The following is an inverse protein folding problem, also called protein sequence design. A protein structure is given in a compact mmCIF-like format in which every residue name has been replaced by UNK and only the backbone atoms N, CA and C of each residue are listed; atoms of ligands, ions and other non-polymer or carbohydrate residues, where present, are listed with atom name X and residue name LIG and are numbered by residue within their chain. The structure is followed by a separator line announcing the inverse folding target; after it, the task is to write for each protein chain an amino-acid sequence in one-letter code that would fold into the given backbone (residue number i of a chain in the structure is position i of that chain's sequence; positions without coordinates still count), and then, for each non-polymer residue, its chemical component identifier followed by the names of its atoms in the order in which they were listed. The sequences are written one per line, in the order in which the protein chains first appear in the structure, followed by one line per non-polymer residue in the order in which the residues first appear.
data_IF_760924077594
#
_entry.id   IF_760924077594
#
_cell.length_a   1.000
_cell.length_b   1.000
_cell.length_c   1.000
_cell.angle_alpha   90.00
_cell.angle_beta   90.00
_cell.angle_gamma   90.00
#
_symmetry.space_group_name_H-M   'P 1'
#
loop_
_entity.id
_entity.type
_entity.pdbx_description
1 polymer ?
#
# COMPACT_ATOMS: atom_id res chain seq x y z
N UNK A 1 12.30 7.44 -10.18
CA UNK A 1 13.59 6.57 -9.65
C UNK A 1 12.73 6.11 -8.13
N UNK A 2 12.87 4.67 -7.61
CA UNK A 2 12.29 4.59 -6.38
C UNK A 2 13.89 4.35 -5.08
N UNK A 3 13.51 5.20 -3.99
CA UNK A 3 14.61 5.53 -3.29
C UNK A 3 14.74 3.97 -2.84
N UNK A 4 15.67 3.60 -2.92
CA UNK A 4 16.67 2.18 -1.96
C UNK A 4 17.16 2.34 -0.75
N UNK A 5 16.96 3.68 0.08
CA UNK A 5 17.30 4.07 1.35
C UNK A 5 16.23 3.50 2.49
N UNK A 6 15.72 2.18 2.36
CA UNK A 6 14.40 1.60 2.98
C UNK A 6 15.16 2.05 4.28
N UNK A 7 14.62 2.38 5.34
CA UNK A 7 14.81 2.56 6.59
C UNK A 7 14.31 1.26 7.40
N UNK A 8 14.76 0.37 7.34
CA UNK A 8 14.14 -1.22 7.75
C UNK A 8 13.79 -1.36 9.36
N UNK A 9 12.65 -1.80 9.92
CA UNK A 9 12.55 -1.62 11.04
C UNK A 9 12.75 -3.30 11.62
N UNK A 10 13.69 -3.70 12.61
CA UNK A 10 14.07 -4.91 12.89
C UNK A 10 13.08 -6.28 13.08
N UNK A 11 13.56 -7.16 12.66
CA UNK A 11 12.30 -8.09 12.44
C UNK A 11 11.29 -8.61 13.78
N UNK A 12 13.00 -8.38 15.32
CA UNK A 12 12.05 -8.43 16.56
C UNK A 12 11.56 -6.97 16.97
N UNK A 13 11.93 -5.94 16.49
CA UNK A 13 10.76 -4.80 16.57
C UNK A 13 9.55 -5.22 17.46
N UNK A 14 8.86 -4.66 18.42
CA UNK A 14 7.84 -5.20 18.87
C UNK A 14 6.51 -4.62 18.72
N UNK A 15 6.81 -3.74 17.65
CA UNK A 15 5.74 -2.76 16.42
C UNK A 15 5.26 -3.95 15.61
N UNK A 16 6.17 -4.43 15.61
CA UNK A 16 5.52 -5.73 14.42
C UNK A 16 4.30 -6.65 14.79
N UNK A 17 4.90 -6.74 15.73
CA UNK A 17 3.97 -7.93 16.73
C UNK A 17 2.89 -7.19 17.02
N UNK A 18 2.67 -6.17 17.85
CA UNK A 18 1.44 -4.80 17.50
C UNK A 18 0.70 -4.78 16.22
N UNK A 19 1.51 -4.57 15.55
CA UNK A 19 0.49 -4.36 14.22
C UNK A 19 -0.05 -5.58 13.60
N UNK A 20 0.66 -6.84 13.89
CA UNK A 20 -0.04 -7.89 13.89
C UNK A 20 -0.99 -8.22 14.33
N UNK A 21 -0.96 -8.07 15.43
CA UNK A 21 -2.27 -8.64 16.70
C UNK A 21 -3.36 -7.63 16.17
N UNK A 22 -3.23 -6.21 15.82
CA UNK A 22 -4.55 -5.62 15.02
C UNK A 22 -4.91 -5.63 14.19
N UNK A 23 -4.06 -6.40 13.19
CA UNK A 23 -4.68 -6.44 11.91
C UNK A 23 -4.95 -7.74 11.96
N UNK A 24 -4.51 -8.92 12.74
CA UNK A 24 -5.33 -10.22 12.76
C UNK A 24 -7.05 -9.67 13.21
N UNK A 25 -7.03 -9.34 14.69
CA UNK A 25 -8.10 -8.61 14.85
C UNK A 25 -9.26 -8.18 14.30
N UNK A 26 -8.34 -7.00 13.95
CA UNK A 26 -9.62 -6.35 12.72
C UNK A 26 -10.05 -7.14 11.49
N UNK A 27 -9.37 -8.20 10.60
CA UNK A 27 -9.11 -8.89 9.58
C UNK A 27 -10.19 -9.76 10.26
N UNK A 28 -10.07 -10.48 11.34
CA UNK A 28 -10.99 -11.60 11.85
C UNK A 28 -12.57 -11.56 12.49
N UNK A 29 -12.90 -9.92 12.30
CA UNK A 29 -13.99 -9.31 12.27
C UNK A 29 -14.68 -9.88 11.00
N UNK A 30 -14.27 -9.41 9.85
CA UNK A 30 -14.33 -9.63 8.73
C UNK A 30 -14.53 -10.78 7.85
N UNK A 31 -14.18 -11.99 8.75
CA UNK A 31 -13.96 -13.13 8.33
C UNK A 31 -12.50 -13.38 7.49
N UNK A 32 -11.46 -12.15 7.07
CA UNK A 32 -10.92 -12.12 6.46
C UNK A 32 -9.20 -12.80 7.31
N UNK A 33 -8.98 -14.03 7.06
CA UNK A 33 -7.77 -14.88 8.02
C UNK A 33 -7.02 -15.47 7.16
N UNK A 34 -6.79 -14.93 5.60
CA UNK A 34 -5.77 -15.16 5.45
C UNK A 34 -4.56 -14.97 5.76
N UNK A 35 -3.54 -16.07 6.14
CA UNK A 35 -1.88 -15.25 6.86
C UNK A 35 -1.44 -14.79 6.26
N UNK A 36 -1.10 -14.80 4.51
CA UNK A 36 -0.22 -13.96 3.85
C UNK A 36 -0.89 -13.04 3.52
N UNK A 37 -1.81 -12.67 3.39
CA UNK A 37 -2.78 -11.06 3.36
C UNK A 37 -2.34 -10.62 4.63
N UNK A 38 -2.56 -11.24 5.87
CA UNK A 38 -2.31 -10.50 7.28
C UNK A 38 -0.80 -10.05 7.58
N UNK A 39 -0.17 -11.10 7.10
CA UNK A 39 1.29 -10.43 6.79
C UNK A 39 1.77 -9.66 6.06
N UNK A 40 1.54 -9.58 5.02
CA UNK A 40 1.31 -8.37 3.87
C UNK A 40 1.06 -6.96 4.61
N UNK A 41 0.26 -7.00 5.16
CA UNK A 41 -0.80 -5.69 5.83
C UNK A 41 0.34 -5.73 7.08
N UNK A 42 0.39 -6.16 7.72
CA UNK A 42 1.55 -6.24 9.40
C UNK A 42 2.82 -5.37 8.17
N UNK A 43 3.53 -5.69 7.33
CA UNK A 43 4.65 -5.37 6.74
C UNK A 43 4.46 -4.21 5.90
N UNK A 44 3.41 -4.15 5.73
CA UNK A 44 3.37 -2.56 5.08
C UNK A 44 3.13 -1.54 6.20
N UNK A 45 2.17 -1.85 7.32
CA UNK A 45 1.99 -0.68 8.33
C UNK A 45 3.54 -0.64 8.98
N UNK A 46 4.11 -1.58 9.50
CA UNK A 46 5.35 -1.20 9.79
C UNK A 46 6.40 -0.55 8.84
N UNK A 47 6.21 -0.84 7.27
CA UNK A 47 7.10 -0.11 6.92
C UNK A 47 6.88 1.30 6.87
N UNK A 48 5.74 1.69 7.08
CA UNK A 48 5.06 3.27 6.95
C UNK A 48 5.28 3.81 8.36
N UNK A 49 5.60 3.00 9.03
CA UNK A 49 6.16 4.43 10.14
C UNK A 49 6.91 4.97 9.82
N UNK A 50 8.18 4.86 8.80
CA UNK A 50 8.86 6.06 8.72
C UNK A 50 8.44 6.82 7.20
N UNK A 51 8.17 7.77 8.01
CA UNK A 51 7.57 8.81 6.78
C UNK A 51 8.21 8.97 5.62
N UNK A 52 9.45 8.42 5.17
CA UNK A 52 10.36 8.55 4.47
C UNK A 52 10.54 7.41 3.28
N UNK A 53 10.00 5.98 3.76
CA UNK A 53 9.42 5.06 3.11
C UNK A 53 8.32 5.21 2.47
N UNK A 54 7.20 6.22 3.05
CA UNK A 54 5.90 6.70 2.44
C UNK A 54 6.41 7.33 1.26
N UNK A 55 7.29 8.51 1.22
CA UNK A 55 7.65 9.81 0.19
C UNK A 55 8.76 8.80 -0.63
N UNK A 56 9.32 7.56 -1.17
CA UNK A 56 10.07 6.99 -1.35
C UNK A 56 10.42 7.10 -2.65
N UNK A 57 8.98 7.16 -3.83
CA UNK A 57 9.45 7.59 -5.00
C UNK A 57 9.90 9.05 -5.05
N UNK A 58 10.50 8.97 -6.11
CA UNK A 58 11.37 10.33 -6.74
C UNK A 58 11.20 10.14 -8.51
N UNK A 59 10.67 11.75 -8.88
CA UNK A 59 10.74 12.33 -10.24
C UNK A 59 12.16 11.89 -10.86
N UNK A 60 11.96 12.46 -12.13
CA UNK A 60 13.55 12.59 -12.99
C UNK A 60 14.44 13.60 -12.28
N UNK A 61 13.85 14.33 -11.51
CA UNK A 61 14.92 15.72 -10.71
C UNK A 61 15.20 14.97 -9.60
N UNK A 62 14.75 13.95 -9.14
CA UNK A 62 15.38 13.60 -7.87
C UNK A 62 14.51 13.68 -6.87
N UNK A 63 13.63 14.65 -7.44
CA UNK A 63 12.04 15.06 -6.16
C UNK A 63 11.30 14.06 -5.58
N UNK A 64 11.24 13.94 -4.17
CA UNK A 64 10.25 13.01 -3.65
C UNK A 64 8.46 12.97 -4.10
N UNK A 65 8.04 12.38 -4.76
CA UNK A 65 6.49 12.63 -5.05
C UNK A 65 5.54 12.58 -3.48
N UNK A 66 5.02 13.77 -3.67
CA UNK A 66 3.93 13.78 -2.43
C UNK A 66 2.87 13.46 -2.70
N UNK A 67 2.36 13.10 -3.97
CA UNK A 67 0.78 13.60 -3.86
C UNK A 67 0.69 11.90 -5.03
N UNK A 68 -0.45 11.83 -4.80
CA UNK A 68 -0.58 9.86 -5.54
C UNK A 68 -1.04 10.35 -7.05
N UNK A 69 -1.73 11.41 -7.77
CA UNK A 69 -1.35 11.65 -8.85
C UNK A 69 -0.05 11.69 -9.76
N UNK A 70 1.17 12.17 -9.03
CA UNK A 70 2.65 12.08 -9.33
C UNK A 70 2.65 10.68 -9.61
N UNK A 71 2.53 9.75 -8.72
CA UNK A 71 3.33 8.76 -8.46
C UNK A 71 1.90 7.89 -9.54
N UNK A 72 0.71 8.25 -9.76
CA UNK A 72 0.46 6.89 -10.73
C UNK A 72 1.24 7.74 -12.41
N UNK A 73 0.97 9.13 -12.54
CA UNK A 73 1.92 9.37 -13.75
C UNK A 73 3.18 9.25 -13.92
N UNK A 74 3.89 8.80 -12.83
CA UNK A 74 5.06 8.81 -13.04
C UNK A 74 5.20 7.66 -13.75
N UNK A 75 4.41 6.21 -12.59
CA UNK A 75 3.84 4.95 -12.93
C UNK A 75 3.41 4.47 -14.70
N UNK A 76 2.93 5.50 -15.07
CA UNK A 76 2.23 5.27 -16.73
C UNK A 76 3.37 6.12 -17.61
N UNK A 77 4.67 6.55 -16.97
CA UNK A 77 5.10 7.11 -17.82
C UNK A 77 6.55 5.38 -18.16
N UNK A 78 7.03 5.83 -19.64
CA UNK A 78 8.12 4.78 -19.95
C UNK A 78 9.34 4.47 -18.83
N UNK A 79 8.86 3.31 -18.47
CA UNK A 79 10.42 3.05 -17.01
C UNK A 79 10.30 1.41 -18.01
N UNK A 80 11.27 0.35 -16.74
CA UNK A 80 11.36 -0.42 -16.78
C UNK A 80 9.65 -0.97 -16.32
N UNK A 81 9.83 -2.58 -16.98
CA UNK A 81 8.82 -3.31 -15.75
C UNK A 81 8.92 -3.31 -14.33
N UNK A 82 9.89 -3.75 -13.93
CA UNK A 82 10.13 -4.21 -12.66
C UNK A 82 9.92 -2.77 -11.62
N UNK A 83 10.15 -1.37 -12.29
CA UNK A 83 10.14 -0.12 -11.46
C UNK A 83 9.05 0.45 -11.73
N UNK A 84 7.81 0.39 -12.75
CA UNK A 84 6.47 0.46 -12.95
C UNK A 84 5.62 -1.00 -12.26
N UNK A 85 6.16 -1.76 -11.83
CA UNK A 85 5.36 -2.68 -11.03
C UNK A 85 5.67 -2.39 -9.47
N UNK A 86 6.73 -1.91 -9.27
CA UNK A 86 6.69 -1.36 -7.70
C UNK A 86 6.40 0.11 -7.59
N UNK A 87 5.96 1.31 -8.86
CA UNK A 87 5.37 1.85 -8.74
C UNK A 87 4.26 1.96 -8.03
N UNK A 88 3.18 0.84 -8.82
CA UNK A 88 2.05 0.67 -8.90
C UNK A 88 1.57 -0.35 -7.12
N UNK A 89 2.56 -1.00 -6.59
CA UNK A 89 2.79 -1.61 -5.28
C UNK A 89 2.62 -0.48 -4.79
N UNK A 90 3.16 0.30 -4.68
CA UNK A 90 3.33 1.11 -3.87
C UNK A 90 2.34 2.24 -3.67
N UNK A 91 1.50 2.56 -4.80
CA UNK A 91 0.32 3.35 -5.07
C UNK A 91 -0.89 2.35 -4.18
N UNK A 92 -0.75 0.77 -4.14
CA UNK A 92 -1.83 0.20 -4.27
C UNK A 92 -1.85 0.07 -1.99
N UNK A 93 -0.04 0.13 -1.53
CA UNK A 93 -0.05 0.64 -0.56
C UNK A 93 -0.23 1.70 0.17
N UNK A 94 0.04 2.83 -0.44
CA UNK A 94 0.03 3.88 0.04
C UNK A 94 -1.51 4.39 0.25
N UNK A 95 -2.67 3.92 -0.62
CA UNK A 95 -3.66 4.10 -0.48
C UNK A 95 -4.88 3.22 0.62
N UNK A 96 -4.55 2.07 0.86
CA UNK A 96 -4.67 1.08 1.40
C UNK A 96 -4.44 1.57 3.07
N UNK A 97 -2.96 2.16 2.69
CA UNK A 97 -2.79 2.61 4.92
C UNK A 97 -3.34 4.15 4.86
N UNK A 98 -3.49 5.30 3.92
CA UNK A 98 -4.38 6.38 4.26
C UNK A 98 -5.80 6.08 4.23
N UNK A 99 -6.43 4.92 3.53
CA UNK A 99 -7.79 4.96 3.86
C UNK A 99 -8.10 4.02 5.29
N UNK A 100 -7.32 2.85 5.24
CA UNK A 100 -7.60 2.22 6.68
C UNK A 100 -6.86 2.32 7.95
N UNK A 101 -6.56 3.89 7.90
CA UNK A 101 -5.89 4.40 9.22
C UNK A 101 -6.17 5.84 9.33
N UNK A 102 -6.01 6.47 8.33
CA UNK A 102 -6.71 8.25 8.39
C UNK A 102 -7.52 8.38 7.30
N UNK A 103 -8.57 8.03 7.23
CA UNK A 103 -10.05 8.31 6.21
C UNK A 103 -10.14 9.45 6.71
N UNK A 104 -10.31 9.93 7.41
CA UNK A 104 -10.70 11.94 7.87
C UNK A 104 -8.96 12.33 7.20
N UNK A 105 -8.46 12.03 7.15
CA UNK A 105 -7.54 13.30 6.55
C UNK A 105 -7.38 13.42 4.77
N UNK A 106 -8.57 12.38 4.18
CA UNK A 106 -8.80 12.41 3.05
C UNK A 106 -9.97 13.19 2.78
N UNK A 107 -10.85 13.58 4.10
CA UNK A 107 -12.09 14.40 3.81
C UNK A 107 -11.90 15.75 4.46
N UNK A 108 -10.87 16.27 4.94
CA UNK A 108 -11.11 17.45 5.39
C UNK A 108 -9.51 18.10 4.67
N UNK A 109 -10.39 19.06 3.60
CA UNK A 109 -9.17 20.17 3.36
C UNK A 109 -9.50 20.11 1.71
N UNK A 110 -8.45 20.85 0.87
CA UNK A 110 -8.58 21.10 -0.74
C UNK A 110 -8.03 19.96 -1.46
N UNK A 111 -8.10 18.82 -0.81
CA UNK A 111 -7.83 17.32 -1.25
C UNK A 111 -9.17 16.62 -2.38
N UNK A 112 -8.35 17.40 -3.98
CA UNK A 112 -9.18 17.26 -4.91
C UNK A 112 -10.29 15.99 -5.13
N UNK A 113 -9.56 15.05 -4.58
CA UNK A 113 -9.91 13.89 -4.80
C UNK A 113 -10.63 12.73 -3.96
N UNK A 114 -12.18 11.82 -3.89
CA UNK A 114 -12.60 11.46 -3.51
C UNK A 114 -11.81 10.05 -2.37
N UNK A 115 -12.18 9.66 -1.47
CA UNK A 115 -11.72 8.29 -0.98
C UNK A 115 -12.27 7.38 -1.70
N UNK A 116 -13.73 7.15 -2.57
CA UNK A 116 -13.76 6.50 -3.66
C UNK A 116 -12.79 5.99 -4.93
N UNK A 117 -12.20 7.49 -5.22
CA UNK A 117 -11.33 7.40 -5.87
C UNK A 117 -9.81 6.84 -5.95
N UNK A 118 -9.13 6.50 -4.55
CA UNK A 118 -7.96 6.20 -3.29
C UNK A 118 -8.32 4.58 -3.52
N UNK A 119 -9.73 4.23 -3.04
CA UNK A 119 -10.26 2.56 -3.29
C UNK A 119 -10.19 1.98 -4.84
N UNK A 120 -10.54 2.86 -5.51
CA UNK A 120 -10.58 2.28 -6.85
C UNK A 120 -8.68 2.46 -7.62
N UNK A 121 -8.34 3.47 -7.57
CA UNK A 121 -7.10 3.73 -7.60
C UNK A 121 -6.00 2.18 -6.62
N UNK A 122 -6.12 2.16 -5.40
CA UNK A 122 -5.57 1.11 -4.73
C UNK A 122 -6.08 -0.11 -5.51
N UNK A 123 -7.04 -0.37 -5.32
CA UNK A 123 -7.81 -2.01 -5.82
C UNK A 123 -7.07 -1.95 -7.62
N UNK A 124 -6.86 -1.19 -8.24
CA UNK A 124 -6.68 -1.46 -9.52
C UNK A 124 -5.37 -1.66 -9.73
N UNK A 125 -4.05 -0.98 -8.62
CA UNK A 125 -2.83 -1.11 -8.77
C UNK A 125 -2.49 -2.16 -8.42
N UNK A 126 -3.40 -2.77 -7.24
CA UNK A 126 -2.86 -4.15 -7.31
C UNK A 126 -3.42 -5.35 -8.16
N UNK A 127 -4.41 -5.20 -8.88
CA UNK A 127 -4.88 -5.89 -10.02
C UNK A 127 -3.12 -5.72 -10.95
N UNK A 128 -3.13 -4.88 -10.90
CA UNK A 128 -2.08 -4.36 -11.93
C UNK A 128 -0.85 -4.90 -11.83
N UNK A 129 -0.30 -5.15 -10.50
CA UNK A 129 1.12 -5.48 -9.58
C UNK A 129 0.63 -7.37 -9.89
N UNK A 130 -0.27 -7.75 -9.52
CA UNK A 130 -0.45 -9.41 -9.91
C UNK A 130 -0.36 -9.74 -11.39
N UNK A 131 -0.71 -8.77 -12.60
CA UNK A 131 -0.71 -9.25 -13.69
C UNK A 131 1.13 -9.33 -14.21
N UNK A 132 1.66 -8.34 -13.44
CA UNK A 132 2.97 -7.85 -13.97
C UNK A 132 4.13 -9.05 -12.83
N UNK A 133 3.46 -9.79 -12.00
CA UNK A 133 4.00 -10.35 -11.00
C UNK A 133 4.13 -11.84 -11.82
N UNK A 134 5.29 -12.88 -11.60
CA UNK A 134 5.90 -13.82 -12.26
C UNK A 134 5.76 -15.00 -10.86
N UNK A 135 5.79 -14.36 -9.94
CA UNK A 135 6.09 -15.13 -8.74
C UNK A 135 4.61 -15.90 -8.09
N UNK A 136 4.06 -16.86 -8.66
CA UNK A 136 2.52 -17.38 -7.76
C UNK A 136 2.11 -17.20 -6.70
N UNK A 137 3.00 -17.09 -5.83
CA UNK A 137 2.38 -16.58 -4.29
C UNK A 137 2.09 -15.35 -4.17
N UNK A 138 3.05 -14.32 -4.86
CA UNK A 138 3.28 -12.66 -4.93
C UNK A 138 1.62 -12.51 -5.61
N UNK A 139 1.38 -12.93 -6.52
CA UNK A 139 0.22 -12.75 -7.74
C UNK A 139 -1.15 -13.41 -7.04
N UNK A 140 -1.18 -14.21 -6.50
CA UNK A 140 -2.34 -14.80 -5.00
C UNK A 140 -2.33 -13.52 -3.94
N UNK A 141 -1.59 -13.33 -3.77
CA UNK A 141 -1.64 -12.27 -2.58
C UNK A 141 -1.85 -11.10 -2.87
N UNK A 142 -1.60 -10.32 -4.32
CA UNK A 142 -1.72 -9.09 -4.81
C UNK A 142 -3.48 -9.01 -5.89
N UNK A 143 -3.30 -10.22 -5.63
CA UNK A 143 -5.37 -10.93 -6.00
C UNK A 143 -6.26 -10.34 -4.99
N UNK A 144 -5.73 -11.51 -3.35
CA UNK A 144 -7.06 -11.14 -2.76
C UNK A 144 -7.01 -9.83 -2.02
N UNK A 145 -5.95 -8.74 -2.33
CA UNK A 145 -5.61 -6.96 -1.49
C UNK A 145 -6.49 -6.74 -2.48
N UNK A 146 -6.64 -6.77 -3.87
CA UNK A 146 -7.65 -6.29 -4.85
C UNK A 146 -8.62 -6.67 -4.77
N UNK A 147 -8.76 -8.26 -4.37
CA UNK A 147 -10.40 -8.52 -4.54
C UNK A 147 -11.39 -8.09 -2.81
N UNK A 148 -10.01 -8.04 -2.05
CA UNK A 148 -11.02 -7.53 -0.59
C UNK A 148 -10.44 -6.12 -0.57
N UNK A 149 -10.16 -5.08 -1.21
CA UNK A 149 -9.27 -4.03 -0.65
C UNK A 149 -10.75 -3.03 0.16
N UNK A 150 -11.77 -3.32 0.08
CA UNK A 150 -12.84 -2.69 0.50
C UNK A 150 -12.46 -3.08 2.27
N UNK A 151 -12.94 -4.35 2.11
CA UNK A 151 -13.12 -5.20 3.79
C UNK A 151 -11.16 -4.93 4.32
N UNK A 152 -10.25 -4.97 3.67
CA UNK A 152 -8.68 -4.71 4.26
C UNK A 152 -8.68 -3.18 4.91
N UNK A 153 -9.26 -2.09 4.41
CA UNK A 153 -9.92 -1.04 4.70
C UNK A 153 -10.61 -1.18 5.69
N UNK A 154 -11.72 -1.30 5.65
CA UNK A 154 -12.75 -1.43 6.97
C UNK A 154 -11.93 -2.30 8.19
N UNK A 155 -10.91 -3.41 7.73
CA UNK A 155 -10.64 -4.28 8.89
C UNK A 155 -9.38 -3.57 9.46
N UNK A 156 -9.02 -2.26 9.12
CA UNK A 156 -8.00 -1.32 9.08
C UNK A 156 -8.22 -0.16 10.56
N UNK A 157 -9.55 0.03 10.31
CA UNK A 157 -10.24 1.20 11.06
C UNK A 157 -10.49 0.60 12.50
N UNK A 158 -9.50 0.06 13.28
CA UNK A 158 -9.45 -0.28 14.53
C UNK A 158 -9.36 0.59 15.43
#
# INVERSE_FOLDING_TARGET
MIDRSQHEIPADHPIRGFFKILTERGMGQLNLRDRDTIQYITNLLTEFVQIENMYRIQDESGRRLQYLFEMLKQASSEMSPTLRRDCYKHVGDLTLFNLGLFPEHLSYGRHTVSPDYYAETGRRSYTIVAEMDSSPRSVTIYRKLSEQFEQCVIGLNW
#
